data_IF_915256392416
#
_entry.id   IF_915256392416
#
_cell.length_a   1.000
_cell.length_b   1.000
_cell.length_c   1.000
_cell.angle_alpha   90.00
_cell.angle_beta   90.00
_cell.angle_gamma   90.00
#
_symmetry.space_group_name_H-M   'P 1'
#
loop_
_entity.id
_entity.type
_entity.pdbx_description
1 polymer ?
#
# COMPACT_ATOMS: atom_id res chain seq x y z
N UNK A 1 18.89 0.74 -14.17
CA UNK A 1 17.80 -0.90 -13.90
C UNK A 1 16.86 -0.42 -14.01
N UNK A 2 15.74 -0.88 -14.17
CA UNK A 2 14.21 -0.43 -14.12
C UNK A 2 13.24 -2.08 -14.42
N UNK A 3 12.33 -2.22 -13.58
CA UNK A 3 12.06 -3.27 -14.02
C UNK A 3 10.97 -2.72 -15.15
N UNK A 4 10.82 -3.46 -16.28
CA UNK A 4 10.07 -3.04 -17.44
C UNK A 4 9.52 -4.09 -17.86
N UNK A 5 8.07 -4.02 -17.99
CA UNK A 5 7.21 -4.90 -18.49
C UNK A 5 6.34 -4.42 -19.66
N UNK A 6 6.32 -5.48 -20.85
CA UNK A 6 6.09 -4.48 -21.80
C UNK A 6 5.02 -5.65 -23.04
N UNK A 7 4.32 -5.17 -23.66
CA UNK A 7 3.78 -6.50 -24.89
C UNK A 7 4.42 -6.75 -25.76
N UNK A 8 3.75 -8.21 -26.11
CA UNK A 8 4.84 -8.73 -27.87
C UNK A 8 6.18 -8.53 -27.88
N UNK A 9 6.44 -9.18 -26.46
CA UNK A 9 8.37 -9.50 -26.23
C UNK A 9 8.11 -10.10 -26.35
N UNK A 10 9.09 -11.24 -27.74
CA UNK A 10 9.44 -13.08 -27.77
C UNK A 10 10.40 -12.96 -28.04
N UNK A 11 11.15 -13.43 -27.74
CA UNK A 11 12.64 -14.07 -28.99
C UNK A 11 12.56 -15.43 -28.52
N UNK A 12 13.78 -16.42 -29.26
CA UNK A 12 14.36 -17.79 -29.07
C UNK A 12 15.46 -17.36 -28.70
N UNK A 13 15.51 -18.89 -28.02
CA UNK A 13 16.61 -19.46 -27.41
C UNK A 13 17.27 -20.86 -27.78
N UNK A 14 18.40 -21.24 -27.88
CA UNK A 14 18.98 -22.65 -28.22
C UNK A 14 19.87 -23.10 -27.13
N UNK A 15 20.34 -22.18 -26.25
CA UNK A 15 21.31 -21.89 -24.88
C UNK A 15 20.56 -23.15 -24.16
N UNK A 16 21.42 -24.17 -23.57
CA UNK A 16 21.91 -24.73 -22.46
C UNK A 16 22.11 -24.72 -21.52
N UNK A 17 21.95 -25.31 -20.20
CA UNK A 17 22.37 -25.52 -19.01
C UNK A 17 21.77 -24.42 -18.12
N UNK A 18 22.16 -23.84 -17.20
CA UNK A 18 21.38 -23.05 -15.89
C UNK A 18 21.94 -21.51 -16.09
N UNK A 19 22.90 -21.48 -17.34
CA UNK A 19 23.06 -19.85 -17.33
C UNK A 19 22.46 -18.59 -17.93
N UNK A 20 23.35 -18.15 -17.95
CA UNK A 20 22.16 -16.56 -18.71
C UNK A 20 22.03 -17.48 -19.86
N UNK A 21 20.95 -17.16 -20.82
CA UNK A 21 20.39 -17.32 -21.84
C UNK A 21 20.70 -16.40 -22.64
N UNK A 22 21.16 -16.76 -24.24
CA UNK A 22 21.65 -15.61 -25.62
C UNK A 22 20.03 -15.81 -26.21
N UNK A 23 19.87 -14.56 -26.61
CA UNK A 23 18.85 -14.08 -27.34
C UNK A 23 18.94 -13.96 -28.63
N UNK A 24 18.02 -15.17 -29.59
CA UNK A 24 18.52 -15.34 -30.71
C UNK A 24 17.65 -14.13 -32.07
N UNK A 25 16.84 -13.35 -31.46
CA UNK A 25 15.78 -12.60 -32.55
C UNK A 25 14.36 -12.86 -32.17
N UNK A 26 13.85 -11.78 -32.26
CA UNK A 26 11.97 -11.43 -32.13
C UNK A 26 11.48 -12.74 -33.01
N UNK A 27 10.42 -13.30 -32.57
CA UNK A 27 9.30 -14.24 -33.38
C UNK A 27 8.38 -13.26 -34.16
N UNK A 28 8.67 -14.29 -35.42
CA UNK A 28 7.37 -13.53 -36.16
C UNK A 28 6.20 -12.68 -35.50
N UNK A 29 6.35 -11.17 -35.74
CA UNK A 29 5.02 -10.38 -35.07
C UNK A 29 4.97 -10.20 -33.65
N UNK A 30 6.25 -10.40 -32.96
CA UNK A 30 6.47 -10.25 -31.73
C UNK A 30 7.87 -9.13 -31.75
N UNK A 31 8.11 -8.22 -30.68
CA UNK A 31 9.44 -7.55 -30.87
C UNK A 31 10.34 -8.14 -30.05
N UNK A 32 11.48 -7.81 -30.05
CA UNK A 32 12.86 -8.01 -28.91
C UNK A 32 12.36 -7.47 -27.61
N UNK A 33 13.46 -8.31 -26.70
CA UNK A 33 13.68 -7.57 -25.67
C UNK A 33 14.62 -6.41 -25.97
N UNK A 34 15.43 -5.78 -26.24
CA UNK A 34 16.29 -4.98 -26.71
C UNK A 34 15.41 -3.71 -27.29
N UNK A 35 14.38 -3.90 -28.18
CA UNK A 35 13.26 -3.09 -28.40
C UNK A 35 12.00 -2.68 -27.10
N UNK A 36 11.19 -3.74 -26.61
CA UNK A 36 10.51 -3.74 -26.13
C UNK A 36 10.84 -3.59 -24.63
N UNK A 37 12.06 -3.69 -24.23
CA UNK A 37 12.67 -3.84 -22.51
C UNK A 37 13.83 -2.56 -22.31
N UNK A 38 14.43 -2.75 -23.50
CA UNK A 38 15.67 -2.43 -23.43
C UNK A 38 17.34 -2.71 -22.61
N UNK A 39 18.43 -2.29 -22.75
CA UNK A 39 19.60 -2.50 -22.55
C UNK A 39 19.37 -2.27 -20.86
N UNK A 40 20.03 -3.26 -20.27
CA UNK A 40 20.47 -3.01 -18.91
C UNK A 40 19.08 -3.18 -18.23
N UNK A 41 18.41 -3.60 -18.16
CA UNK A 41 16.53 -3.40 -17.41
C UNK A 41 16.53 -5.16 -17.08
N UNK A 42 15.71 -4.84 -16.22
CA UNK A 42 15.22 -6.04 -15.39
C UNK A 42 13.74 -6.62 -16.43
N UNK A 43 13.45 -7.24 -16.42
CA UNK A 43 12.18 -8.06 -17.05
C UNK A 43 11.80 -9.15 -15.93
N UNK A 44 10.08 -9.50 -15.88
CA UNK A 44 9.72 -11.11 -15.94
C UNK A 44 9.73 -11.51 -17.10
N UNK A 45 9.93 -12.85 -16.87
CA UNK A 45 10.59 -13.42 -18.25
C UNK A 45 9.80 -15.00 -17.92
N UNK A 46 9.37 -15.71 -19.10
CA UNK A 46 9.28 -17.08 -19.12
C UNK A 46 9.60 -17.71 -20.35
N UNK A 47 10.54 -18.85 -19.82
CA UNK A 47 11.47 -19.79 -21.03
C UNK A 47 10.89 -21.15 -20.54
N UNK A 48 10.02 -21.18 -21.83
CA UNK A 48 9.66 -22.64 -22.05
C UNK A 48 10.13 -23.60 -23.02
N UNK A 49 10.07 -24.80 -22.97
CA UNK A 49 11.59 -25.65 -24.20
C UNK A 49 10.09 -25.94 -25.35
N UNK A 50 10.14 -25.34 -26.73
CA UNK A 50 9.09 -26.11 -27.69
C UNK A 50 8.92 -27.30 -27.35
N UNK A 51 9.91 -28.68 -27.04
CA UNK A 51 9.51 -30.02 -27.38
C UNK A 51 9.61 -30.74 -25.76
N UNK A 52 10.70 -30.32 -24.85
CA UNK A 52 10.40 -30.96 -23.73
C UNK A 52 9.86 -29.87 -22.32
N UNK A 53 9.72 -30.73 -21.36
CA UNK A 53 7.95 -30.47 -20.27
C UNK A 53 9.14 -29.79 -19.39
N UNK A 54 10.11 -28.58 -20.37
CA UNK A 54 11.13 -27.44 -19.07
C UNK A 54 10.64 -26.32 -19.83
N UNK A 55 10.24 -25.53 -18.16
CA UNK A 55 9.74 -24.59 -18.22
C UNK A 55 10.73 -23.75 -17.00
N UNK A 56 10.70 -22.10 -17.07
CA UNK A 56 10.83 -21.31 -16.36
C UNK A 56 10.30 -19.74 -15.89
N UNK A 57 9.74 -19.62 -15.02
CA UNK A 57 9.35 -18.38 -14.73
C UNK A 57 10.19 -17.54 -14.10
N UNK A 58 10.17 -16.03 -14.16
CA UNK A 58 11.63 -15.36 -13.08
C UNK A 58 11.42 -13.91 -13.77
N UNK A 59 12.43 -13.47 -13.13
CA UNK A 59 13.00 -12.20 -12.70
C UNK A 59 14.32 -12.58 -13.07
N UNK A 60 14.50 -11.66 -14.44
CA UNK A 60 15.83 -11.63 -15.35
C UNK A 60 16.50 -10.15 -15.99
N UNK A 61 17.87 -9.74 -16.00
CA UNK A 61 17.97 -8.98 -16.38
C UNK A 61 18.85 -9.44 -17.98
N UNK A 62 18.63 -8.02 -18.34
CA UNK A 62 19.22 -7.83 -19.74
C UNK A 62 20.55 -7.04 -19.61
N UNK A 63 21.99 -7.79 -20.20
CA UNK A 63 22.78 -7.63 -20.13
C UNK A 63 22.86 -5.76 -21.13
N UNK A 64 24.02 -5.18 -21.65
CA UNK A 64 24.50 -3.94 -21.68
C UNK A 64 23.92 -3.08 -23.54
N UNK A 65 23.62 -4.45 -24.44
CA UNK A 65 23.13 -4.91 -25.53
C UNK A 65 21.20 -5.30 -25.25
N UNK A 66 21.20 -6.25 -24.64
CA UNK A 66 20.19 -7.56 -24.30
C UNK A 66 20.44 -8.24 -25.23
N UNK A 67 21.47 -8.98 -26.03
CA UNK A 67 21.46 -9.97 -26.48
C UNK A 67 21.73 -11.29 -25.50
N UNK A 68 21.99 -11.14 -23.90
CA UNK A 68 21.94 -12.00 -23.17
C UNK A 68 20.78 -11.87 -21.73
N UNK A 69 20.04 -12.57 -21.35
CA UNK A 69 19.07 -12.70 -20.38
C UNK A 69 19.75 -13.53 -19.20
N UNK A 70 20.15 -12.69 -18.25
CA UNK A 70 20.49 -13.39 -16.56
C UNK A 70 19.73 -13.60 -15.78
N UNK A 71 19.29 -14.96 -15.46
CA UNK A 71 18.01 -15.68 -15.06
C UNK A 71 18.47 -14.96 -13.34
N UNK A 72 18.15 -14.04 -12.82
CA UNK A 72 18.23 -12.99 -11.85
C UNK A 72 17.80 -13.80 -10.59
N UNK A 73 16.52 -14.05 -10.86
CA UNK A 73 15.56 -15.07 -9.56
C UNK A 73 14.85 -15.51 -10.33
N UNK A 74 14.21 -17.08 -9.88
CA UNK A 74 13.67 -18.22 -10.57
C UNK A 74 12.23 -18.21 -9.38
N UNK A 75 11.10 -18.08 -10.17
CA UNK A 75 9.86 -17.82 -9.41
C UNK A 75 9.28 -19.10 -9.33
N UNK A 76 9.14 -19.64 -10.51
CA UNK A 76 8.53 -21.11 -10.89
C UNK A 76 9.14 -21.58 -11.95
N UNK A 77 9.69 -23.06 -11.60
CA UNK A 77 10.02 -23.84 -12.77
C UNK A 77 9.89 -25.07 -12.71
N UNK A 78 10.32 -26.07 -13.55
CA UNK A 78 9.93 -27.30 -13.54
C UNK A 78 10.75 -28.33 -12.80
N UNK A 79 12.01 -27.00 -12.02
CA UNK A 79 13.06 -28.11 -11.77
C UNK A 79 12.78 -27.68 -9.73
N UNK A 80 11.24 -27.73 -9.57
CA UNK A 80 10.78 -27.28 -8.35
C UNK A 80 11.48 -25.97 -7.87
N UNK A 81 10.89 -24.90 -8.86
CA UNK A 81 11.23 -23.35 -8.62
C UNK A 81 12.60 -23.20 -8.48
N UNK A 82 13.82 -24.28 -8.74
CA UNK A 82 15.21 -23.73 -8.91
C UNK A 82 15.40 -23.60 -10.87
N UNK A 83 16.47 -23.15 -10.22
CA UNK A 83 17.21 -22.86 -12.21
C UNK A 83 16.95 -24.33 -13.08
N UNK A 84 16.25 -24.23 -13.94
CA UNK A 84 16.31 -25.42 -14.81
C UNK A 84 17.59 -25.28 -15.54
N UNK A 85 18.30 -26.61 -15.54
CA UNK A 85 19.17 -26.96 -16.66
C UNK A 85 18.60 -27.29 -17.75
N UNK A 86 18.30 -26.60 -19.10
CA UNK A 86 17.53 -26.97 -20.04
C UNK A 86 18.37 -27.35 -21.44
N UNK A 87 17.66 -28.50 -21.88
CA UNK A 87 18.29 -29.46 -22.38
C UNK A 87 18.33 -28.88 -23.97
N UNK A 88 19.06 -29.41 -25.02
CA UNK A 88 18.97 -28.79 -25.91
C UNK A 88 17.49 -28.58 -26.98
N UNK A 89 17.56 -27.63 -27.68
CA UNK A 89 16.45 -27.55 -28.41
C UNK A 89 15.77 -26.04 -28.87
N UNK A 90 15.30 -25.77 -29.11
CA UNK A 90 14.46 -24.13 -28.78
C UNK A 90 13.56 -24.27 -28.07
N UNK A 91 14.05 -23.12 -27.39
CA UNK A 91 12.82 -22.23 -26.35
C UNK A 91 12.48 -20.91 -26.64
N UNK A 92 11.11 -20.84 -26.06
CA UNK A 92 10.68 -19.36 -26.38
C UNK A 92 10.96 -18.70 -24.90
N UNK A 93 11.37 -17.77 -25.38
CA UNK A 93 11.81 -16.37 -24.19
C UNK A 93 10.71 -15.22 -24.35
N UNK A 94 9.99 -15.37 -23.70
CA UNK A 94 8.72 -13.91 -23.45
C UNK A 94 8.79 -13.06 -21.93
N UNK A 95 7.98 -12.16 -22.37
CA UNK A 95 8.20 -11.27 -21.05
C UNK A 95 6.67 -11.59 -20.69
N UNK A 96 6.25 -11.72 -19.46
CA UNK A 96 4.87 -11.79 -19.10
C UNK A 96 4.99 -11.59 -17.51
N UNK A 97 3.98 -11.59 -16.69
CA UNK A 97 4.15 -11.06 -15.59
C UNK A 97 3.46 -12.41 -14.49
N UNK A 98 4.20 -12.89 -13.56
CA UNK A 98 3.95 -13.86 -12.55
C UNK A 98 3.02 -13.87 -12.08
N UNK A 99 2.34 -14.69 -11.93
CA UNK A 99 1.10 -14.69 -11.27
C UNK A 99 1.31 -13.87 -9.33
N UNK A 100 2.05 -14.68 -9.04
CA UNK A 100 2.31 -14.02 -7.52
C UNK A 100 2.81 -12.70 -7.46
N UNK A 101 3.06 -11.93 -8.88
CA UNK A 101 3.44 -10.79 -8.71
C UNK A 101 1.89 -9.51 -9.20
N UNK A 102 1.18 -10.25 -9.94
CA UNK A 102 0.06 -9.41 -10.16
C UNK A 102 -1.13 -8.94 -8.66
N UNK A 103 -1.55 -8.15 -9.00
CA UNK A 103 -2.94 -7.84 -8.09
C UNK A 103 -4.03 -7.92 -8.87
N UNK A 104 -4.79 -8.75 -8.59
CA UNK A 104 -5.94 -9.50 -9.28
C UNK A 104 -7.56 -9.27 -8.09
N UNK A 105 -8.46 -9.27 -8.37
CA UNK A 105 -9.60 -9.81 -7.27
C UNK A 105 -9.50 -11.24 -7.83
N UNK A 106 -10.13 -11.65 -6.21
CA UNK A 106 -10.27 -13.09 -5.89
C UNK A 106 -11.83 -13.34 -6.18
N UNK A 107 -12.25 -14.43 -5.74
CA UNK A 107 -13.79 -14.66 -5.86
C UNK A 107 -15.02 -13.76 -5.34
N UNK A 108 -14.21 -13.04 -4.46
CA UNK A 108 -15.05 -12.18 -3.20
C UNK A 108 -15.03 -10.68 -4.13
N UNK A 109 -14.22 -10.46 -5.02
CA UNK A 109 -13.93 -9.29 -5.40
C UNK A 109 -13.18 -8.62 -4.86
N UNK A 110 -12.46 -9.73 -4.01
CA UNK A 110 -11.24 -8.39 -3.15
C UNK A 110 -9.91 -8.36 -3.95
N UNK A 111 -8.88 -7.68 -3.21
CA UNK A 111 -7.88 -7.34 -4.23
C UNK A 111 -6.85 -7.26 -2.59
N UNK A 112 -6.08 -7.98 -2.84
CA UNK A 112 -4.74 -8.06 -1.82
C UNK A 112 -3.36 -7.50 -2.13
N UNK A 113 -2.99 -6.33 -1.74
CA UNK A 113 -1.60 -5.93 -1.56
C UNK A 113 -0.91 -6.45 0.00
N UNK A 114 -0.22 -7.31 -0.28
CA UNK A 114 0.79 -7.97 1.08
C UNK A 114 1.62 -7.16 1.63
N UNK A 115 1.89 -5.93 1.10
CA UNK A 115 2.74 -4.52 1.59
C UNK A 115 2.49 -3.40 0.99
N UNK A 116 2.89 -2.34 1.32
CA UNK A 116 2.50 -0.82 1.29
C UNK A 116 1.70 -0.31 -0.36
N UNK A 117 0.44 0.13 -0.20
CA UNK A 117 0.09 0.96 -1.29
C UNK A 117 0.59 2.14 -1.31
N UNK A 118 1.41 2.63 -2.67
CA UNK A 118 1.78 4.45 -2.92
C UNK A 118 0.64 4.85 -3.65
N UNK A 119 -0.18 5.68 -3.10
CA UNK A 119 -1.23 6.56 -4.48
C UNK A 119 -0.46 7.81 -4.48
N UNK A 120 -0.82 8.29 -5.38
CA UNK A 120 0.36 9.26 -5.71
C UNK A 120 -0.77 10.77 -6.31
N UNK A 121 -2.45 10.43 -6.34
CA UNK A 121 -3.65 11.27 -6.33
C UNK A 121 -4.00 10.85 -5.22
N UNK A 122 -5.68 11.09 -5.14
CA UNK A 122 -6.49 11.22 -3.76
C UNK A 122 -7.33 9.15 -3.95
N UNK A 123 -7.14 9.19 -2.88
CA UNK A 123 -7.50 8.18 -2.13
C UNK A 123 -9.05 7.91 -2.45
N UNK A 124 -9.97 7.66 -2.77
CA UNK A 124 -11.76 7.54 -2.82
C UNK A 124 -11.98 6.12 -2.02
N UNK A 125 -12.58 6.42 -0.97
CA UNK A 125 -13.18 5.36 -0.08
C UNK A 125 -14.77 5.17 -0.29
N UNK A 126 -14.98 4.79 -1.34
CA UNK A 126 -16.92 4.25 -1.65
C UNK A 126 -17.74 4.05 -0.07
N UNK A 127 -16.75 2.96 0.23
CA UNK A 127 -17.72 2.54 1.71
C UNK A 127 -17.52 3.20 3.05
N UNK A 128 -18.31 2.72 4.06
CA UNK A 128 -17.98 3.82 5.10
C UNK A 128 -16.90 3.42 6.21
N UNK A 129 -16.14 2.44 6.33
CA UNK A 129 -15.42 1.46 6.93
C UNK A 129 -13.98 1.29 6.53
N UNK A 130 -13.06 2.07 7.46
CA UNK A 130 -11.45 2.09 7.08
C UNK A 130 -10.84 0.95 8.53
N UNK A 131 -10.83 -0.60 8.16
CA UNK A 131 -10.44 -1.50 8.66
C UNK A 131 -8.94 -0.77 9.42
N UNK A 132 -8.05 -0.77 10.60
CA UNK A 132 -7.18 -0.45 10.89
C UNK A 132 -6.91 -1.53 12.22
N UNK A 133 -5.53 -3.00 12.16
CA UNK A 133 -5.47 -3.68 12.83
C UNK A 133 -5.06 -3.04 14.38
N UNK A 134 -4.59 -1.91 14.63
CA UNK A 134 -4.20 -1.10 15.53
C UNK A 134 -4.97 -0.10 15.93
N UNK A 135 -6.08 -0.17 15.90
CA UNK A 135 -7.57 1.12 15.78
C UNK A 135 -7.95 0.78 17.75
N UNK A 136 -7.60 1.93 18.54
CA UNK A 136 -7.93 2.06 19.93
C UNK A 136 -9.72 2.63 20.03
N UNK A 137 -10.51 1.96 20.48
CA UNK A 137 -11.63 2.62 20.60
C UNK A 137 -11.82 4.09 21.10
N UNK A 138 -12.44 4.91 20.53
CA UNK A 138 -12.82 6.21 20.75
C UNK A 138 -11.63 6.85 20.35
N UNK A 139 -10.14 6.61 20.12
CA UNK A 139 -9.52 7.38 19.08
C UNK A 139 -9.43 8.18 18.10
N UNK A 140 -9.18 8.98 17.66
CA UNK A 140 -9.00 10.32 16.49
C UNK A 140 -7.92 9.51 15.82
N UNK A 141 -7.83 9.89 14.12
CA UNK A 141 -6.94 9.84 13.56
C UNK A 141 -6.16 11.06 13.68
N UNK A 142 -5.12 11.45 14.12
CA UNK A 142 -4.50 12.75 14.36
C UNK A 142 -3.01 12.48 13.52
N UNK A 143 -2.77 13.81 12.75
CA UNK A 143 -1.77 14.02 12.02
C UNK A 143 -0.29 14.77 12.78
N UNK A 144 0.72 13.91 13.39
CA UNK A 144 1.79 14.48 14.27
C UNK A 144 3.04 14.53 12.79
N UNK A 145 2.40 14.86 11.75
CA UNK A 145 3.31 16.10 11.08
C UNK A 145 4.33 14.83 10.14
N UNK A 146 4.37 13.61 10.02
CA UNK A 146 4.68 12.48 9.54
C UNK A 146 3.44 11.40 8.96
N UNK A 147 2.69 11.69 10.13
CA UNK A 147 1.80 10.13 9.51
C UNK A 147 0.28 10.51 10.39
N UNK A 148 -0.40 9.94 10.02
CA UNK A 148 -1.79 9.58 10.81
C UNK A 148 -1.69 9.08 11.55
N UNK A 149 -1.76 8.97 12.70
CA UNK A 149 -1.81 8.05 14.41
C UNK A 149 -3.23 7.89 14.88
N UNK A 150 -3.82 6.68 15.10
CA UNK A 150 -5.09 6.80 15.88
C UNK A 150 -4.74 6.88 17.43
N UNK A 151 -5.03 8.22 17.59
CA UNK A 151 -4.79 8.82 19.26
C UNK A 151 -5.79 8.74 19.89
N UNK A 152 -6.14 8.49 21.39
CA UNK A 152 -7.47 8.36 22.38
C UNK A 152 -7.06 9.89 22.41
N UNK A 153 -8.07 10.37 22.30
CA UNK A 153 -8.80 11.98 23.09
C UNK A 153 -8.79 11.64 24.87
N UNK A 154 -7.55 12.40 25.11
CA UNK A 154 -7.54 12.56 26.59
C UNK A 154 -7.58 14.06 26.99
N UNK A 155 -7.38 14.12 28.61
CA UNK A 155 -6.94 15.36 29.05
C UNK A 155 -8.54 16.16 29.39
N UNK A 156 -8.75 17.27 29.23
CA UNK A 156 -9.76 18.16 29.35
C UNK A 156 -11.54 17.92 28.81
N UNK A 157 -10.84 16.77 27.58
CA UNK A 157 -12.24 16.13 26.96
C UNK A 157 -11.82 14.61 26.31
N UNK A 158 -12.71 14.12 26.45
CA UNK A 158 -12.94 12.56 26.36
C UNK A 158 -13.73 12.20 25.30
N UNK A 159 -13.42 11.37 24.32
CA UNK A 159 -14.63 11.03 23.29
C UNK A 159 -14.58 9.55 23.72
N UNK A 160 -15.88 9.05 23.45
CA UNK A 160 -16.39 7.24 24.33
C UNK A 160 -16.26 7.09 22.95
N UNK A 161 -16.12 5.37 22.39
CA UNK A 161 -16.58 4.57 21.10
C UNK A 161 -17.65 4.77 20.02
N UNK A 162 -18.80 5.20 20.86
CA UNK A 162 -19.94 6.17 20.27
C UNK A 162 -19.92 7.44 19.72
N UNK A 163 -18.78 8.24 19.76
CA UNK A 163 -18.12 9.62 19.45
C UNK A 163 -18.93 10.60 20.48
N UNK A 164 -19.71 9.78 21.72
CA UNK A 164 -19.74 10.75 23.09
C UNK A 164 -19.05 11.46 23.49
N UNK A 165 -18.80 12.96 23.52
CA UNK A 165 -17.90 13.72 24.04
C UNK A 165 -18.37 14.18 25.01
N UNK A 166 -17.52 14.31 26.37
CA UNK A 166 -17.87 14.66 27.70
C UNK A 166 -16.40 15.33 28.17
N UNK A 167 -16.58 16.68 28.43
CA UNK A 167 -15.56 17.43 29.30
C UNK A 167 -15.29 16.91 30.76
N UNK A 168 -14.00 16.74 31.26
CA UNK A 168 -13.96 16.43 32.76
C UNK A 168 -13.91 17.09 34.01
N UNK A 169 -14.48 16.70 34.74
CA UNK A 169 -14.90 17.51 36.18
C UNK A 169 -13.70 17.86 36.67
N UNK A 170 -14.29 19.66 36.69
CA UNK A 170 -13.11 20.53 37.05
C UNK A 170 -12.57 21.52 36.25
N UNK A 171 -12.73 20.90 34.85
CA UNK A 171 -11.91 21.34 34.03
C UNK A 171 -12.50 22.96 33.68
N UNK A 172 -13.40 23.47 33.03
CA UNK A 172 -14.30 24.47 33.01
C UNK A 172 -13.77 25.12 34.37
N UNK A 173 -13.02 26.48 34.31
CA UNK A 173 -12.49 27.40 35.37
C UNK A 173 -12.70 28.79 35.13
N UNK A 174 -12.84 29.97 36.18
CA UNK A 174 -13.30 31.10 35.50
C UNK A 174 -12.75 31.71 34.43
N UNK A 175 -11.39 31.35 34.43
CA UNK A 175 -10.74 31.72 32.89
C UNK A 175 -11.23 31.03 31.67
N UNK A 176 -11.93 30.03 31.85
CA UNK A 176 -12.11 29.58 30.37
C UNK A 176 -13.64 30.45 29.87
N UNK A 177 -14.25 30.73 31.06
CA UNK A 177 -15.68 31.75 30.64
C UNK A 177 -15.17 33.16 30.44
N UNK A 178 -15.61 33.17 29.09
CA UNK A 178 -15.69 35.04 28.52
C UNK A 178 -16.06 35.87 29.45
N UNK A 179 -15.77 37.17 29.96
CA UNK A 179 -16.19 38.05 30.92
C UNK A 179 -17.27 38.69 30.20
N UNK A 180 -17.79 38.65 29.15
CA UNK A 180 -18.66 38.75 27.97
C UNK A 180 -19.49 37.83 27.97
N UNK A 181 -19.52 36.73 28.38
CA UNK A 181 -20.48 35.70 28.07
C UNK A 181 -21.71 36.01 29.02
N UNK A 182 -22.91 36.23 28.45
CA UNK A 182 -24.16 35.90 28.68
C UNK A 182 -24.97 34.76 28.72
N UNK A 183 -24.34 34.19 30.57
CA UNK A 183 -24.72 33.13 30.53
C UNK A 183 -26.60 33.24 31.30
N UNK A 184 -26.84 33.03 30.82
CA UNK A 184 -28.78 32.71 31.68
C UNK A 184 -28.63 32.11 32.96
N UNK A 185 -29.57 32.95 33.78
CA UNK A 185 -29.55 32.10 34.87
C UNK A 185 -30.06 31.01 34.86
N UNK A 186 -31.03 30.08 34.03
CA UNK A 186 -31.78 29.10 33.63
C UNK A 186 -30.71 28.15 33.82
N UNK A 187 -29.21 28.39 33.83
CA UNK A 187 -28.09 27.52 33.46
C UNK A 187 -27.67 27.40 35.26
N UNK A 188 -27.54 28.42 36.01
CA UNK A 188 -27.03 28.24 36.63
C UNK A 188 -28.01 27.52 37.89
N UNK A 189 -27.24 26.54 38.77
CA UNK A 189 -27.85 26.21 39.97
C UNK A 189 -28.00 27.88 41.32
N UNK A 190 -28.67 27.41 42.23
CA UNK A 190 -28.40 27.80 43.41
C UNK A 190 -27.47 28.23 43.71
N UNK A 191 -26.85 28.98 43.83
CA UNK A 191 -26.15 29.78 44.98
C UNK A 191 -26.01 29.60 46.36
N UNK A 192 -26.07 28.51 46.53
CA UNK A 192 -26.48 28.77 48.45
C UNK A 192 -25.08 28.68 49.31
N UNK A 193 -23.98 28.99 48.78
CA UNK A 193 -22.80 29.00 49.40
C UNK A 193 -22.46 30.24 50.05
N UNK A 194 -22.69 30.43 51.18
CA UNK A 194 -22.20 32.17 51.95
C UNK A 194 -21.02 32.76 51.51
N UNK A 195 -20.89 33.93 51.24
CA UNK A 195 -20.16 34.80 50.46
C UNK A 195 -19.56 34.69 49.13
N UNK A 196 -20.64 33.95 48.46
CA UNK A 196 -20.09 33.86 46.60
C UNK A 196 -21.00 34.89 46.20
N UNK A 197 -21.96 35.49 46.48
CA UNK A 197 -22.42 36.68 45.99
C UNK A 197 -22.31 38.35 46.74
N UNK A 198 -21.37 38.99 46.49
CA UNK A 198 -21.88 40.24 46.79
C UNK A 198 -22.73 41.10 46.68
N UNK A 199 -23.71 41.33 48.14
CA UNK A 199 -24.86 42.28 48.28
C UNK A 199 -24.90 43.27 47.49
N UNK A 200 -23.85 44.11 47.62
CA UNK A 200 -23.57 45.43 46.62
C UNK A 200 -23.78 45.35 45.12
N UNK A 201 -23.29 44.37 44.67
CA UNK A 201 -23.44 43.40 43.29
C UNK A 201 -24.85 43.04 42.98
N UNK A 202 -25.77 43.08 43.77
CA UNK A 202 -27.23 42.42 43.45
C UNK A 202 -28.28 43.94 43.58
N UNK A 203 -28.72 43.82 41.55
CA UNK A 203 -29.75 44.57 41.80
C UNK A 203 -30.77 44.00 41.86
N UNK A 204 -31.72 44.75 43.01
CA UNK A 204 -32.87 44.24 43.50
C UNK A 204 -33.94 45.38 43.56
N UNK A 205 -34.91 44.98 41.74
CA UNK A 205 -36.02 45.67 41.14
C UNK A 205 -37.22 45.17 42.63
#
# INVERSE_FOLDING_TARGET
MALVINDRVKETTTTTGTGAVSLAGAVTGFETFAAGIGNSNTVYYCISHQTAAEFEVGLGTLDGDSSDLTRTTVISSSNSDSAVDFSAGTKDVFCTIPASKLIFEDANNDATIGRNLTVTGDLTITGDDITMNTNTSGAALIGDGTNFNPVAISGDITIAANGTTAIGSGVIVNADISGSAAIADSKLDTISTAGKVDIGALEID
#
